data_IF_867934358993
#
_entry.id   IF_867934358993
#
_cell.length_a   1.000
_cell.length_b   1.000
_cell.length_c   1.000
_cell.angle_alpha   90.00
_cell.angle_beta   90.00
_cell.angle_gamma   90.00
#
_symmetry.space_group_name_H-M   'P 1'
#
loop_
_entity.id
_entity.type
_entity.pdbx_description
1 polymer ?
#
# COMPACT_ATOMS: atom_id res chain seq x y z
N UNK A 1 22.89 22.17 7.38
CA UNK A 1 21.65 21.53 8.04
C UNK A 1 21.99 20.06 7.68
N UNK A 2 21.69 18.90 8.96
CA UNK A 2 22.14 17.44 8.98
C UNK A 2 20.44 17.18 9.01
N UNK A 3 20.55 16.11 8.33
CA UNK A 3 19.09 15.35 8.84
C UNK A 3 19.41 14.12 8.53
N UNK A 4 18.92 13.10 9.57
CA UNK A 4 18.93 11.87 9.64
C UNK A 4 17.76 11.13 9.47
N UNK A 5 17.42 9.65 8.33
CA UNK A 5 16.03 9.19 8.56
C UNK A 5 16.23 8.02 8.60
N UNK A 6 15.08 7.07 9.31
CA UNK A 6 15.50 5.39 9.42
C UNK A 6 14.31 5.01 8.32
N UNK A 7 15.29 4.23 7.84
CA UNK A 7 13.93 3.43 6.84
C UNK A 7 13.80 2.01 7.18
N UNK A 8 12.48 1.48 7.06
CA UNK A 8 12.22 0.10 7.92
C UNK A 8 11.56 0.02 6.52
N UNK A 9 11.36 -1.73 6.56
CA UNK A 9 10.37 -2.87 5.47
C UNK A 9 9.53 -3.05 6.66
N UNK A 10 8.39 -3.06 6.76
CA UNK A 10 6.98 -3.52 7.37
C UNK A 10 5.78 -3.60 6.57
N UNK A 11 4.59 -4.03 7.01
CA UNK A 11 3.27 -4.40 6.32
C UNK A 11 2.16 -3.32 7.07
N UNK A 12 1.13 -3.10 5.91
CA UNK A 12 -0.05 -2.28 6.90
C UNK A 12 0.33 -0.73 7.05
N UNK A 13 -0.79 0.32 7.74
CA UNK A 13 -0.69 1.28 8.57
C UNK A 13 0.06 1.22 9.86
N UNK A 14 1.05 2.10 10.51
CA UNK A 14 1.61 1.81 11.28
C UNK A 14 1.65 3.74 11.88
N UNK A 15 0.44 4.14 13.44
CA UNK A 15 0.71 4.87 13.48
C UNK A 15 1.75 5.02 14.57
N UNK A 16 2.66 6.03 14.37
CA UNK A 16 3.85 6.05 15.97
C UNK A 16 3.12 6.64 16.93
N UNK A 17 3.06 6.70 18.06
CA UNK A 17 2.46 6.97 19.25
C UNK A 17 3.68 8.43 19.39
N UNK A 18 3.10 9.41 19.73
CA UNK A 18 4.40 10.39 20.18
C UNK A 18 5.50 10.02 21.56
N UNK A 19 6.12 8.96 21.41
CA UNK A 19 6.87 8.52 22.41
C UNK A 19 8.05 9.49 22.34
N UNK A 20 8.66 10.00 23.78
CA UNK A 20 10.19 10.79 23.66
C UNK A 20 10.86 9.71 23.41
N UNK A 21 11.18 9.81 21.87
CA UNK A 21 12.74 9.06 21.80
C UNK A 21 13.56 9.55 22.29
N UNK A 22 14.45 8.89 23.16
CA UNK A 22 15.61 9.34 23.87
C UNK A 22 16.66 10.47 22.94
N UNK A 23 16.34 10.35 22.06
CA UNK A 23 16.92 10.65 20.33
C UNK A 23 16.48 11.94 19.68
N UNK A 24 15.36 12.70 20.57
CA UNK A 24 15.11 13.84 19.94
C UNK A 24 14.37 13.84 18.05
N UNK A 25 14.07 12.66 18.06
CA UNK A 25 13.84 11.99 16.64
C UNK A 25 12.19 12.12 16.86
N UNK A 26 11.87 12.80 15.70
CA UNK A 26 10.22 12.92 15.29
C UNK A 26 9.81 11.69 15.00
N UNK A 27 8.65 11.21 15.35
CA UNK A 27 8.05 9.93 14.61
C UNK A 27 7.35 10.78 13.79
N UNK A 28 6.89 9.79 12.13
CA UNK A 28 6.82 10.29 11.21
C UNK A 28 5.55 8.79 11.24
N UNK A 29 4.10 8.87 10.85
CA UNK A 29 3.35 8.12 10.54
C UNK A 29 3.52 7.71 9.42
N UNK A 30 3.76 5.83 9.06
CA UNK A 30 4.33 5.27 7.91
C UNK A 30 3.22 4.29 7.55
N UNK A 31 3.36 4.54 6.26
CA UNK A 31 2.29 3.68 5.24
C UNK A 31 3.30 2.37 4.74
N UNK A 32 3.29 1.60 4.89
CA UNK A 32 4.18 0.31 4.22
C UNK A 32 3.97 -0.15 3.05
N UNK A 33 2.05 -0.18 2.59
CA UNK A 33 1.51 -0.64 1.58
C UNK A 33 1.56 0.05 0.60
N UNK A 34 2.09 -0.27 -0.47
CA UNK A 34 2.01 -0.44 -1.98
C UNK A 34 0.98 -0.10 -3.10
N UNK A 35 -0.12 -0.83 -2.39
CA UNK A 35 -1.31 -0.61 -3.16
C UNK A 35 -2.15 0.57 -2.21
N UNK A 36 -2.35 1.70 -3.26
CA UNK A 36 -3.26 2.46 -2.73
C UNK A 36 -4.89 2.65 -2.51
N UNK A 37 -5.31 1.76 -3.73
CA UNK A 37 -6.68 1.47 -4.35
C UNK A 37 -6.69 -0.02 -4.76
N UNK A 38 -7.49 -0.51 -4.56
CA UNK A 38 -8.14 -1.42 -5.55
C UNK A 38 -9.65 -1.71 -5.92
N UNK A 39 -9.76 -1.08 -7.31
CA UNK A 39 -11.37 -1.49 -7.43
C UNK A 39 -11.25 -2.91 -8.35
N UNK A 40 -12.75 -3.17 -8.53
CA UNK A 40 -12.96 -4.31 -9.42
C UNK A 40 -14.48 -4.32 -10.29
N UNK A 41 -14.66 -4.62 -11.14
CA UNK A 41 -16.01 -5.24 -11.50
C UNK A 41 -15.93 -6.80 -12.47
N UNK A 42 -17.42 -7.35 -12.24
CA UNK A 42 -17.79 -8.69 -12.77
C UNK A 42 -18.76 -8.43 -13.78
N UNK A 43 -18.37 -8.88 -14.59
CA UNK A 43 -19.29 -8.66 -16.04
C UNK A 43 -19.89 -10.12 -16.55
N UNK A 44 -20.82 -10.73 -16.28
CA UNK A 44 -22.03 -11.63 -16.66
C UNK A 44 -21.93 -11.78 -18.42
N UNK A 45 -21.43 -12.79 -18.97
CA UNK A 45 -21.97 -13.16 -20.38
C UNK A 45 -22.50 -14.43 -20.47
N UNK A 46 -23.13 -14.57 -21.50
CA UNK A 46 -23.51 -16.05 -22.28
C UNK A 46 -24.86 -16.56 -21.56
N UNK A 47 -25.41 -15.51 -21.21
CA UNK A 47 -26.60 -15.59 -20.07
C UNK A 47 -26.77 -15.62 -18.84
N UNK A 48 -25.45 -14.96 -18.43
CA UNK A 48 -24.65 -15.51 -16.81
C UNK A 48 -24.52 -16.91 -16.45
N UNK A 49 -23.98 -17.55 -17.39
CA UNK A 49 -23.10 -18.86 -17.12
C UNK A 49 -21.71 -18.86 -17.52
N UNK A 50 -20.93 -17.39 -17.49
CA UNK A 50 -19.63 -17.17 -17.65
C UNK A 50 -19.43 -15.60 -16.91
N UNK A 51 -18.41 -15.13 -16.11
CA UNK A 51 -18.04 -13.79 -16.21
C UNK A 51 -16.77 -13.45 -16.23
N UNK A 52 -16.46 -12.29 -16.25
CA UNK A 52 -15.26 -11.70 -16.28
C UNK A 52 -14.79 -10.80 -15.24
N UNK A 53 -13.70 -11.10 -14.68
CA UNK A 53 -13.15 -10.13 -13.38
C UNK A 53 -12.45 -8.79 -14.43
N UNK A 54 -12.61 -7.45 -13.87
CA UNK A 54 -11.76 -6.23 -14.30
C UNK A 54 -10.99 -6.26 -13.04
N UNK A 55 -9.84 -5.73 -13.06
CA UNK A 55 -9.07 -5.04 -11.62
C UNK A 55 -8.54 -3.59 -12.25
N UNK A 56 -8.79 -3.06 -11.08
CA UNK A 56 -8.08 -1.83 -11.66
C UNK A 56 -7.11 -1.20 -9.56
N UNK A 57 -5.79 -1.43 -10.44
CA UNK A 57 -5.00 -0.91 -9.04
C UNK A 57 -4.48 -0.04 -9.13
N UNK A 58 -4.10 0.74 -8.00
CA UNK A 58 -3.36 1.91 -8.02
C UNK A 58 -2.54 1.60 -6.96
N UNK A 59 -1.08 2.31 -7.47
CA UNK A 59 0.12 2.05 -6.80
C UNK A 59 0.89 3.33 -6.15
N UNK A 60 1.66 2.56 -4.80
CA UNK A 60 2.14 4.50 -4.77
C UNK A 60 3.70 4.49 -5.61
N UNK A 61 3.80 3.18 -6.46
CA UNK A 61 5.24 3.47 -7.34
C UNK A 61 6.41 2.83 -6.73
N UNK A 62 6.14 1.86 -5.62
CA UNK A 62 7.13 1.19 -5.13
C UNK A 62 7.05 -0.64 -5.30
N UNK A 63 6.02 -0.76 -6.02
CA UNK A 63 5.91 -1.76 -7.27
C UNK A 63 5.00 -1.60 -8.09
N UNK A 64 5.38 -2.00 -9.64
CA UNK A 64 4.10 -1.96 -10.30
C UNK A 64 2.64 -2.46 -10.04
N UNK A 65 1.64 -2.06 -10.69
CA UNK A 65 0.17 -2.94 -10.27
C UNK A 65 0.29 -4.47 -10.60
N UNK A 66 1.36 -4.93 -11.62
CA UNK A 66 1.66 -6.92 -12.12
C UNK A 66 2.30 -7.24 -10.79
N UNK A 67 3.64 -6.62 -10.13
CA UNK A 67 4.04 -7.37 -9.13
C UNK A 67 3.48 -7.22 -7.71
N UNK A 68 2.26 -6.17 -7.14
CA UNK A 68 1.52 -6.19 -6.12
C UNK A 68 0.36 -6.88 -6.24
N UNK A 69 -0.32 -7.63 -7.62
CA UNK A 69 -0.81 -8.63 -7.63
C UNK A 69 -0.11 -9.93 -7.85
N UNK A 70 0.96 -9.87 -7.55
CA UNK A 70 1.80 -11.17 -7.28
C UNK A 70 2.38 -11.74 -6.05
N UNK A 71 2.24 -10.32 -5.40
CA UNK A 71 2.90 -10.46 -3.93
C UNK A 71 1.91 -10.80 -2.48
#
# INVERSE_FOLDING_TARGET
>A
LVISLRIEKNRGYLIKAPNTFQDRSYPIDTVFMPVRNANHSIHSYENGNKEILFLEIWTNGSLTPKEALHE
#
